data_IF_483432434913
#
_entry.id   IF_483432434913
#
_cell.length_a   1.000
_cell.length_b   1.000
_cell.length_c   1.000
_cell.angle_alpha   90.00
_cell.angle_beta   90.00
_cell.angle_gamma   90.00
#
_symmetry.space_group_name_H-M   'P 1'
#
loop_
_entity.id
_entity.type
_entity.pdbx_description
1 polymer ?
#
# COMPACT_ATOMS: atom_id res chain seq x y z
N UNK A 1 16.69 -10.31 47.26
CA UNK A 1 16.20 -9.23 46.59
C UNK A 1 17.48 -7.88 45.54
N UNK A 2 18.03 -7.57 45.93
CA UNK A 2 19.04 -6.60 45.23
C UNK A 2 19.42 -7.76 43.92
N UNK A 3 20.39 -8.56 43.38
CA UNK A 3 20.25 -9.23 42.50
C UNK A 3 18.79 -9.29 41.83
N UNK A 4 17.91 -9.47 42.15
CA UNK A 4 16.55 -9.91 41.61
C UNK A 4 15.91 -8.30 40.51
N UNK A 5 16.29 -7.30 41.36
CA UNK A 5 15.95 -5.77 41.23
C UNK A 5 16.94 -5.58 39.96
N UNK A 6 18.57 -6.18 39.98
CA UNK A 6 19.48 -5.41 39.21
C UNK A 6 19.24 -6.30 37.99
N UNK A 7 18.91 -7.69 37.54
CA UNK A 7 18.38 -8.08 36.76
C UNK A 7 17.32 -7.96 36.22
N UNK A 8 16.13 -7.31 36.56
CA UNK A 8 15.01 -6.79 36.30
C UNK A 8 15.17 -5.35 35.65
N UNK A 9 15.93 -5.02 36.13
CA UNK A 9 16.18 -3.38 36.06
C UNK A 9 16.97 -3.31 34.21
N UNK A 10 18.43 -4.28 34.20
CA UNK A 10 19.01 -4.41 32.80
C UNK A 10 17.48 -5.14 31.95
N UNK A 11 16.90 -5.97 32.56
CA UNK A 11 15.64 -6.89 31.35
C UNK A 11 15.01 -5.41 30.56
N UNK A 12 14.39 -4.49 31.64
CA UNK A 12 13.91 -3.60 30.76
C UNK A 12 14.27 -2.47 30.30
N UNK A 13 15.40 -2.07 30.53
CA UNK A 13 16.86 -1.69 30.02
C UNK A 13 16.84 -1.87 28.35
N UNK A 14 17.64 -3.43 28.75
CA UNK A 14 17.77 -4.06 27.34
C UNK A 14 16.63 -4.13 25.75
N UNK A 15 15.61 -4.37 26.97
CA UNK A 15 14.07 -4.41 26.17
C UNK A 15 13.66 -3.22 25.39
N UNK A 16 13.58 -2.32 26.14
CA UNK A 16 13.49 -0.61 25.97
C UNK A 16 14.17 -0.17 25.11
N UNK A 17 15.76 -0.26 24.70
CA UNK A 17 16.80 0.08 23.93
C UNK A 17 16.20 -0.67 22.38
N UNK A 18 16.26 -2.32 22.67
CA UNK A 18 15.88 -2.93 21.61
C UNK A 18 14.63 -2.25 20.88
N UNK A 19 13.70 -2.04 21.48
CA UNK A 19 12.16 -1.74 21.04
C UNK A 19 12.25 -0.95 20.21
N UNK A 20 12.62 0.76 20.70
CA UNK A 20 12.77 2.02 20.50
C UNK A 20 14.04 2.11 19.23
N UNK A 21 15.15 0.97 18.68
CA UNK A 21 16.42 0.92 18.00
C UNK A 21 15.30 0.53 16.57
N UNK A 22 14.49 -0.47 17.18
CA UNK A 22 13.50 -1.60 16.24
C UNK A 22 12.43 -0.49 15.80
N UNK A 23 11.77 0.63 16.16
CA UNK A 23 11.08 1.50 16.14
C UNK A 23 10.69 2.40 15.21
N UNK A 24 12.38 2.72 15.33
CA UNK A 24 13.45 3.60 14.70
C UNK A 24 13.58 2.83 13.63
N UNK A 25 13.93 2.08 12.75
CA UNK A 25 14.55 1.30 12.34
C UNK A 25 13.44 0.94 11.12
N UNK A 26 12.38 0.42 11.46
CA UNK A 26 10.47 0.82 10.96
C UNK A 26 10.35 1.86 10.46
N UNK A 27 10.64 3.13 11.12
CA UNK A 27 10.08 4.59 10.90
C UNK A 27 10.86 4.87 9.56
N UNK A 28 12.15 5.01 9.35
CA UNK A 28 13.15 5.28 8.57
C UNK A 28 13.28 3.97 7.18
N UNK A 29 12.30 3.10 7.28
CA UNK A 29 12.36 2.17 6.19
C UNK A 29 11.46 1.81 6.26
N UNK A 30 10.31 2.18 5.44
CA UNK A 30 8.64 2.17 5.80
C UNK A 30 8.68 1.16 4.53
N UNK A 31 7.44 0.09 5.20
CA UNK A 31 7.00 -0.57 4.09
C UNK A 31 6.51 0.22 2.75
N UNK A 32 6.89 -0.22 2.01
CA UNK A 32 6.35 0.67 -0.02
C UNK A 32 5.04 -0.19 -0.01
N UNK A 33 3.75 0.34 -0.23
CA UNK A 33 3.15 -0.01 -0.47
C UNK A 33 2.20 0.41 -1.77
N UNK A 34 2.07 -0.39 -3.12
CA UNK A 34 1.62 0.89 -4.16
C UNK A 34 -0.04 0.17 -4.25
N UNK A 35 -1.13 1.12 -4.69
CA UNK A 35 -2.14 0.46 -4.57
C UNK A 35 -2.47 1.53 -5.69
N UNK A 36 -2.90 0.64 -6.86
CA UNK A 36 -3.47 0.76 -8.62
C UNK A 36 -5.20 0.57 -8.64
N UNK A 37 -5.93 1.57 -8.80
CA UNK A 37 -7.32 1.08 -8.93
C UNK A 37 -7.18 2.12 -10.46
N UNK A 38 -8.01 0.46 -11.10
CA UNK A 38 -8.59 0.95 -12.18
C UNK A 38 -9.68 1.61 -12.33
N UNK A 39 -9.66 2.58 -13.14
CA UNK A 39 -9.98 4.03 -13.56
C UNK A 39 -10.91 3.89 -14.84
N UNK A 40 -10.96 2.73 -15.46
CA UNK A 40 -12.07 2.12 -16.60
C UNK A 40 -13.55 2.60 -16.19
N UNK A 41 -14.39 2.85 -17.37
CA UNK A 41 -16.22 2.96 -17.03
C UNK A 41 -16.34 1.86 -16.72
N UNK A 42 -16.05 0.69 -16.26
CA UNK A 42 -16.75 -0.42 -16.03
C UNK A 42 -16.64 -0.79 -14.38
N UNK A 43 -15.78 0.53 -13.91
CA UNK A 43 -15.59 0.70 -12.70
C UNK A 43 -16.74 1.53 -11.97
N UNK A 44 -17.52 2.74 -12.97
CA UNK A 44 -18.60 3.45 -12.49
C UNK A 44 -19.80 3.14 -11.23
N UNK A 45 -20.23 2.18 -11.75
CA UNK A 45 -21.18 1.05 -10.92
C UNK A 45 -20.84 1.58 -9.31
N UNK A 46 -19.20 0.86 -9.02
CA UNK A 46 -18.68 0.61 -7.54
C UNK A 46 -17.71 1.68 -7.01
N UNK A 47 -17.67 3.07 -7.80
CA UNK A 47 -16.60 3.75 -7.46
C UNK A 47 -16.81 4.80 -6.42
N UNK A 48 -18.08 4.43 -5.73
CA UNK A 48 -18.57 5.37 -4.58
C UNK A 48 -17.55 4.55 -3.70
N UNK A 49 -17.16 2.73 -3.77
CA UNK A 49 -16.87 2.26 -2.60
C UNK A 49 -14.81 2.46 -2.45
N UNK A 50 -14.66 2.91 -3.70
CA UNK A 50 -13.34 3.01 -3.86
C UNK A 50 -12.62 3.98 -2.62
N UNK A 51 -13.00 5.29 -2.66
CA UNK A 51 -12.22 6.01 -1.08
C UNK A 51 -12.71 5.11 0.27
N UNK A 52 -13.19 4.54 0.73
CA UNK A 52 -13.48 3.67 2.05
C UNK A 52 -12.57 2.14 2.11
N UNK A 53 -12.46 1.50 0.70
CA UNK A 53 -11.05 0.84 0.64
C UNK A 53 -10.37 1.12 0.87
N UNK A 54 -10.10 2.53 0.04
CA UNK A 54 -8.32 2.22 0.41
C UNK A 54 -7.93 3.17 1.63
N UNK A 55 -9.28 3.71 2.07
CA UNK A 55 -8.64 3.96 4.00
C UNK A 55 -8.31 3.26 4.59
N UNK A 56 -9.09 1.74 4.78
CA UNK A 56 -9.21 0.17 4.98
C UNK A 56 -7.34 -0.20 4.99
N UNK A 57 -6.61 0.06 3.76
CA UNK A 57 -5.45 -0.13 3.20
C UNK A 57 -4.27 0.63 3.90
N UNK A 58 -4.99 1.98 4.16
CA UNK A 58 -3.82 2.88 4.87
C UNK A 58 -4.36 3.00 6.11
N UNK A 59 -4.18 1.91 7.01
CA UNK A 59 -4.08 1.80 8.38
C UNK A 59 -2.97 1.03 8.67
N UNK A 60 -2.27 0.57 8.18
CA UNK A 60 -0.91 0.01 8.69
C UNK A 60 0.20 1.03 8.73
N UNK A 61 0.74 0.66 10.10
CA UNK A 61 2.10 1.03 10.43
C UNK A 61 3.49 1.44 10.04
N UNK A 62 3.98 2.12 9.97
CA UNK A 62 5.31 2.02 9.24
C UNK A 62 5.48 1.67 7.82
N UNK A 63 3.96 2.29 7.01
CA UNK A 63 4.18 1.85 5.86
C UNK A 63 4.03 3.51 5.46
N UNK A 64 4.33 3.63 3.85
CA UNK A 64 4.08 4.63 3.03
C UNK A 64 3.20 4.08 2.01
N UNK A 65 2.53 4.82 1.25
CA UNK A 65 2.14 4.90 0.16
C UNK A 65 1.52 5.11 -1.02
N UNK A 66 2.22 4.60 -2.35
CA UNK A 66 2.00 4.94 -3.40
C UNK A 66 0.69 4.91 -4.06
N UNK A 67 -0.29 5.61 -5.24
CA UNK A 67 -1.24 5.68 -5.37
C UNK A 67 -1.55 5.99 -7.13
N UNK A 68 -1.89 5.22 -7.86
CA UNK A 68 -1.93 5.24 -9.27
C UNK A 68 -3.03 4.71 -9.75
N UNK A 69 -3.42 4.94 -11.03
CA UNK A 69 -4.74 4.22 -11.66
C UNK A 69 -3.54 3.67 -12.43
N UNK A 70 -4.33 2.99 -13.45
CA UNK A 70 -4.13 2.31 -14.93
C UNK A 70 -3.29 3.44 -15.79
N UNK A 71 -3.94 4.41 -15.89
CA UNK A 71 -4.04 5.43 -16.55
C UNK A 71 -2.43 6.75 -16.46
N UNK A 72 -2.61 6.96 -15.33
CA UNK A 72 -1.79 8.05 -14.61
C UNK A 72 -1.63 7.90 -13.09
N UNK A 73 -0.23 8.79 -12.83
CA UNK A 73 0.10 8.78 -11.31
C UNK A 73 -0.59 9.74 -10.56
N UNK A 74 -1.51 9.21 -9.28
CA UNK A 74 -1.93 10.52 -8.54
C UNK A 74 -1.24 11.33 -7.59
N UNK A 75 -0.17 10.27 -6.88
CA UNK A 75 0.81 10.43 -6.02
C UNK A 75 1.96 9.35 -5.97
N UNK A 76 3.37 9.78 -5.69
CA UNK A 76 3.82 8.68 -5.11
C UNK A 76 3.87 8.37 -3.52
N UNK A 77 5.05 8.04 -2.98
CA UNK A 77 5.02 7.62 -1.92
C UNK A 77 4.86 8.82 -0.53
N UNK A 78 3.49 8.32 -0.37
CA UNK A 78 3.08 9.55 1.00
C UNK A 78 2.92 8.40 2.41
N UNK A 79 2.39 9.27 3.32
CA UNK A 79 2.18 8.35 4.65
C UNK A 79 1.01 7.78 5.10
N UNK A 80 0.09 8.68 3.65
CA UNK A 80 -1.45 8.24 3.46
C UNK A 80 -2.17 8.20 1.96
N UNK A 81 -3.08 7.58 1.70
CA UNK A 81 -3.75 7.21 0.38
C UNK A 81 -4.51 8.79 0.46
N UNK A 82 -4.33 9.21 -0.87
CA UNK A 82 -4.99 10.61 -1.19
C UNK A 82 -5.98 10.22 -2.96
N UNK A 83 -7.36 10.08 -2.46
CA UNK A 83 -7.35 9.52 -3.93
C UNK A 83 -8.07 10.48 -4.41
N UNK A 84 -7.96 12.07 -4.32
CA UNK A 84 -8.23 13.09 -4.72
C UNK A 84 -9.78 13.22 -5.46
N UNK A 85 -9.59 13.68 -6.79
CA UNK A 85 -10.90 14.16 -7.76
C UNK A 85 -10.78 13.60 -8.73
N UNK A 86 -10.43 11.77 -8.57
CA UNK A 86 -10.81 11.22 -9.95
C UNK A 86 -11.81 10.26 -10.15
N UNK A 87 -12.57 10.11 -11.67
CA UNK A 87 -13.27 9.39 -12.04
C UNK A 87 -13.31 8.53 -12.60
N UNK A 88 -13.98 7.32 -13.36
CA UNK A 88 -13.57 6.08 -13.92
C UNK A 88 -13.94 6.99 -15.37
N UNK A 89 -13.01 6.55 -16.43
CA UNK A 89 -13.08 7.24 -17.82
C UNK A 89 -12.50 6.44 -18.36
N UNK A 90 -12.72 5.83 -19.59
CA UNK A 90 -12.05 5.13 -20.91
C UNK A 90 -12.44 3.56 -20.30
N UNK A 91 -12.25 3.33 -21.63
CA UNK A 91 -11.99 1.36 -21.38
C UNK A 91 -11.09 1.06 -20.44
N UNK A 92 -10.70 0.01 -20.22
CA UNK A 92 -9.95 -0.39 -19.18
C UNK A 92 -8.93 -0.85 -20.00
N UNK A 93 -7.89 -0.81 -19.65
CA UNK A 93 -6.39 -0.93 -20.31
C UNK A 93 -5.30 -0.76 -19.10
N UNK A 94 -4.58 -2.61 -18.49
CA UNK A 94 -3.31 -2.36 -18.02
C UNK A 94 -2.38 -2.47 -18.71
N UNK A 95 -2.32 -2.45 -19.84
CA UNK A 95 -0.99 -2.90 -20.47
C UNK A 95 0.34 -1.77 -20.44
N UNK A 96 -0.07 -0.42 -19.72
CA UNK A 96 0.08 0.46 -19.50
C UNK A 96 1.36 0.70 -18.39
N UNK A 97 0.57 -0.48 -17.56
CA UNK A 97 1.12 -0.83 -15.92
C UNK A 97 2.42 -1.73 -15.86
N UNK A 98 3.46 -0.83 -16.02
CA UNK A 98 5.26 -1.58 -16.09
C UNK A 98 5.71 -0.63 -15.19
N UNK A 99 7.39 -0.88 -14.45
CA UNK A 99 8.24 -0.83 -13.74
C UNK A 99 8.79 0.44 -14.93
N UNK A 100 8.94 0.48 -16.38
CA UNK A 100 9.49 1.60 -16.96
C UNK A 100 8.59 3.04 -16.81
N UNK A 101 7.27 2.77 -16.52
CA UNK A 101 6.68 4.11 -16.76
C UNK A 101 6.01 4.33 -14.95
N UNK A 102 5.97 3.03 -14.42
CA UNK A 102 5.86 3.52 -12.65
C UNK A 102 7.04 2.06 -12.21
N UNK A 103 7.82 3.23 -11.64
CA UNK A 103 9.20 2.85 -10.84
C UNK A 103 8.94 2.41 -9.41
N UNK A 104 7.50 2.67 -8.89
CA UNK A 104 6.87 2.02 -7.81
C UNK A 104 6.35 0.78 -7.58
N UNK A 105 6.08 0.54 -9.14
CA UNK A 105 5.76 -1.26 -8.92
C UNK A 105 7.40 -1.94 -8.50
N UNK A 106 8.25 -1.86 -9.04
CA UNK A 106 9.48 -1.95 -8.68
C UNK A 106 9.91 -2.19 -6.94
N UNK A 107 9.94 -0.75 -6.82
CA UNK A 107 10.32 -0.27 -5.39
C UNK A 107 9.26 -0.86 -3.95
N UNK A 108 7.72 -1.40 -4.55
CA UNK A 108 6.96 -1.93 -3.57
C UNK A 108 7.55 -3.27 -2.80
N UNK A 109 7.07 -3.06 -1.78
CA UNK A 109 6.77 -4.47 -1.37
C UNK A 109 5.49 -5.17 -1.60
N UNK A 110 4.56 -4.70 -1.27
CA UNK A 110 3.00 -4.95 -1.70
C UNK A 110 2.57 -4.21 -2.77
N UNK A 111 1.80 -5.17 -3.70
CA UNK A 111 1.22 -4.32 -4.63
C UNK A 111 -0.39 -4.69 -4.53
N UNK A 112 -1.40 -3.78 -4.83
CA UNK A 112 -2.81 -4.12 -4.51
C UNK A 112 -3.34 -3.10 -6.07
N UNK A 113 -4.29 -4.15 -6.22
CA UNK A 113 -4.73 -3.82 -7.88
C UNK A 113 -6.52 -3.83 -7.19
N UNK A 114 -7.01 -2.41 -7.28
CA UNK A 114 -8.45 -2.44 -6.92
C UNK A 114 -9.13 -2.48 -8.10
N UNK A 115 -10.16 -3.49 -8.66
CA UNK A 115 -10.86 -3.44 -9.52
C UNK A 115 -12.14 -4.37 -9.51
N UNK A 116 -13.11 -4.19 -10.79
CA UNK A 116 -14.02 -5.58 -11.07
C UNK A 116 -13.60 -6.11 -12.33
N UNK A 117 -12.60 -6.22 -13.19
CA UNK A 117 -11.92 -7.20 -13.73
C UNK A 117 -12.40 -8.78 -13.58
N UNK A 118 -12.90 -9.42 -14.66
CA UNK A 118 -13.04 -10.72 -14.32
C UNK A 118 -11.96 -11.47 -14.28
N UNK A 119 -11.96 -12.73 -13.72
CA UNK A 119 -10.33 -13.26 -13.70
C UNK A 119 -9.08 -13.20 -14.76
N UNK A 120 -10.00 -14.12 -15.82
CA UNK A 120 -9.50 -13.58 -17.52
C UNK A 120 -8.85 -12.66 -17.80
N UNK A 121 -9.05 -11.45 -17.27
CA UNK A 121 -8.58 -10.16 -17.78
C UNK A 121 -7.29 -10.02 -16.07
N UNK A 122 -6.79 -10.76 -15.48
CA UNK A 122 -6.14 -10.79 -14.38
C UNK A 122 -5.04 -11.62 -14.26
N UNK A 123 -4.57 -12.46 -15.69
CA UNK A 123 -3.53 -13.16 -15.46
C UNK A 123 -2.14 -12.86 -15.43
N UNK A 124 -2.24 -11.36 -16.04
CA UNK A 124 -0.63 -11.30 -15.73
C UNK A 124 -0.52 -10.37 -14.58
N UNK A 125 -1.17 -10.30 -13.71
CA UNK A 125 -1.19 -9.97 -12.37
C UNK A 125 -0.80 -10.82 -11.20
N UNK A 126 -0.33 -12.11 -11.49
CA UNK A 126 0.50 -12.89 -10.39
C UNK A 126 0.97 -12.12 -9.66
N UNK A 127 0.99 -12.60 -7.89
CA UNK A 127 1.43 -11.74 -6.96
C UNK A 127 1.42 -10.52 -6.65
N UNK A 128 0.37 -9.67 -7.36
CA UNK A 128 -0.61 -9.05 -6.93
C UNK A 128 -1.95 -9.08 -6.07
N UNK A 129 -2.15 -7.88 -4.98
CA UNK A 129 -3.70 -8.64 -4.29
C UNK A 129 -4.34 -7.88 -4.66
N UNK A 130 -5.30 -8.35 -5.49
CA UNK A 130 -6.33 -7.97 -6.27
C UNK A 130 -7.59 -7.85 -4.98
N UNK A 131 -8.32 -6.73 -5.20
CA UNK A 131 -9.43 -6.23 -4.10
C UNK A 131 -10.33 -6.04 -5.57
N UNK A 132 -11.61 -6.72 -5.22
CA UNK A 132 -12.79 -5.91 -5.53
C UNK A 132 -13.92 -5.10 -4.73
N UNK A 133 -14.17 -4.16 -5.26
CA UNK A 133 -15.04 -3.29 -4.31
C UNK A 133 -16.58 -3.76 -4.58
#
# INVERSE_FOLDING_TARGET
>A
MKLFATWTLTLILSFGILSGAYHLYLNNNPRKILVVVDSSFAMQPVWHRIPPLLEQIDRRRYSVYGLITEKSRIHGWKDRLNFGKVSPYAPRSFSGLNEAKYPEIAEASELYLVTNAEAAQLHDFQGWRVLQP
#
